data_IF_183304513584
#
_entry.id   IF_183304513584
#
_cell.length_a   1.000
_cell.length_b   1.000
_cell.length_c   1.000
_cell.angle_alpha   90.00
_cell.angle_beta   90.00
_cell.angle_gamma   90.00
#
_symmetry.space_group_name_H-M   'P 1'
#
loop_
_entity.id
_entity.type
_entity.pdbx_description
1 polymer ?
#
# COMPACT_ATOMS: atom_id res chain seq x y z
N UNK A 1 1.25 5.87 -28.69
CA UNK A 1 -0.29 5.22 -27.76
C UNK A 1 0.55 5.13 -26.59
N UNK A 2 0.02 5.69 -25.21
CA UNK A 2 0.27 5.85 -24.39
C UNK A 2 -0.25 4.61 -23.73
N UNK A 3 0.87 3.65 -23.30
CA UNK A 3 0.27 2.30 -22.94
C UNK A 3 -0.01 2.39 -21.54
N UNK A 4 -1.06 2.67 -21.24
CA UNK A 4 -1.75 2.43 -19.78
C UNK A 4 -0.78 0.68 -19.34
N UNK A 5 0.06 0.57 -18.11
CA UNK A 5 0.27 -0.83 -17.63
C UNK A 5 -1.01 -0.95 -16.70
N UNK A 6 -1.78 -2.06 -16.42
CA UNK A 6 -2.23 -2.80 -15.35
C UNK A 6 -1.76 -3.30 -14.85
N UNK A 7 -1.56 -3.21 -13.48
CA UNK A 7 -0.97 -3.96 -12.50
C UNK A 7 -2.35 -4.62 -11.37
N UNK A 8 -1.85 -5.54 -10.23
CA UNK A 8 -2.40 -5.90 -9.30
C UNK A 8 -1.10 -5.69 -8.22
N UNK A 9 -1.55 -5.21 -7.27
CA UNK A 9 -1.05 -5.15 -5.97
C UNK A 9 -1.81 -5.74 -4.94
N UNK A 10 -0.43 -6.63 -4.41
CA UNK A 10 -1.14 -7.53 -2.72
C UNK A 10 -0.68 -7.06 -1.71
N UNK A 11 -1.26 -6.99 -0.67
CA UNK A 11 -0.25 -6.22 0.71
C UNK A 11 -1.69 -6.15 1.99
N UNK A 12 -0.87 -5.31 2.57
CA UNK A 12 -1.67 -4.93 3.86
C UNK A 12 -2.29 -3.28 3.55
N UNK A 13 -3.57 -3.62 4.08
CA UNK A 13 -4.12 -2.01 3.34
C UNK A 13 -4.77 -1.53 5.22
N UNK A 14 -3.79 -0.55 5.30
CA UNK A 14 -4.53 0.22 6.60
C UNK A 14 -5.45 1.97 6.29
N UNK A 15 -5.66 2.12 7.22
CA UNK A 15 -6.61 3.29 7.34
C UNK A 15 -5.52 4.31 7.64
N UNK A 16 -6.16 6.02 7.39
CA UNK A 16 -5.09 7.03 7.39
C UNK A 16 -5.02 7.41 8.49
N UNK A 17 -5.91 7.30 9.24
CA UNK A 17 -5.57 7.02 10.90
C UNK A 17 -4.60 6.18 11.71
N UNK A 18 -4.79 5.17 10.73
CA UNK A 18 -3.88 3.77 11.26
C UNK A 18 -2.19 4.35 10.91
N UNK A 19 -2.26 5.00 9.59
CA UNK A 19 -1.06 5.36 8.93
C UNK A 19 -0.63 6.40 9.59
N UNK A 20 -1.52 7.83 10.31
CA UNK A 20 -0.94 8.84 11.01
C UNK A 20 -0.54 8.78 12.32
N UNK A 21 -1.27 7.73 13.04
CA UNK A 21 -0.60 6.97 14.51
C UNK A 21 0.86 6.41 14.42
N UNK A 22 1.05 5.07 13.30
CA UNK A 22 2.26 4.86 13.22
C UNK A 22 3.32 5.81 13.26
N UNK A 23 3.01 7.01 11.98
CA UNK A 23 4.28 7.79 11.95
C UNK A 23 4.33 8.80 13.10
N UNK A 24 3.00 9.06 14.15
CA UNK A 24 3.07 9.69 15.15
C UNK A 24 4.33 9.00 16.30
N UNK A 25 4.16 7.22 16.06
CA UNK A 25 5.21 6.78 16.60
C UNK A 25 6.45 6.71 16.44
N UNK A 26 6.73 6.63 15.23
CA UNK A 26 8.15 6.83 14.22
C UNK A 26 8.66 8.11 14.69
N UNK A 27 7.89 9.06 14.45
CA UNK A 27 8.63 10.54 14.85
C UNK A 27 8.67 11.10 16.21
N UNK A 28 7.56 10.96 16.82
CA UNK A 28 7.33 11.65 18.05
C UNK A 28 6.65 12.95 18.16
N UNK A 29 6.22 13.18 17.13
CA UNK A 29 5.39 14.14 16.51
C UNK A 29 4.09 14.07 15.75
N UNK A 30 2.92 14.49 16.60
CA UNK A 30 1.54 14.43 16.08
C UNK A 30 1.52 14.97 14.72
N UNK A 31 0.79 13.21 14.05
CA UNK A 31 0.44 13.58 12.52
C UNK A 31 -0.49 13.57 12.05
N UNK A 32 -1.26 14.10 10.92
CA UNK A 32 -2.59 14.71 10.92
C UNK A 32 -2.48 13.67 9.51
N UNK A 33 -4.21 13.13 9.43
CA UNK A 33 -4.61 12.16 8.38
C UNK A 33 -4.36 13.02 6.54
N UNK A 34 -3.73 14.08 7.02
CA UNK A 34 -3.75 14.80 5.60
C UNK A 34 -2.50 14.93 4.96
N UNK A 35 -1.22 14.47 6.44
CA UNK A 35 -0.06 14.68 5.90
C UNK A 35 0.73 13.66 5.14
N UNK A 36 -0.14 13.15 4.15
CA UNK A 36 0.18 12.02 3.16
C UNK A 36 1.63 11.89 3.26
N UNK A 37 2.36 12.98 2.35
CA UNK A 37 4.26 12.89 2.45
C UNK A 37 5.12 12.60 3.83
N UNK A 38 4.45 13.28 4.65
CA UNK A 38 4.91 12.70 5.61
C UNK A 38 4.86 11.02 6.24
N UNK A 39 3.52 10.56 6.28
CA UNK A 39 3.65 9.26 6.26
C UNK A 39 4.17 7.99 5.68
N UNK A 40 4.11 8.97 3.99
CA UNK A 40 4.88 8.03 3.18
C UNK A 40 6.30 7.77 3.40
N UNK A 41 6.81 8.80 3.83
CA UNK A 41 8.59 9.21 3.89
C UNK A 41 8.49 8.23 5.24
N UNK A 42 8.23 8.42 6.34
CA UNK A 42 8.31 8.13 7.11
C UNK A 42 8.30 6.24 7.45
N UNK A 43 7.00 5.88 7.04
CA UNK A 43 6.73 4.49 7.23
C UNK A 43 7.53 3.90 5.76
N UNK A 44 7.52 4.42 4.36
CA UNK A 44 8.41 3.77 3.87
C UNK A 44 9.65 3.27 3.77
N UNK A 45 10.49 4.26 5.07
CA UNK A 45 11.80 3.87 5.40
C UNK A 45 12.03 2.66 6.52
N UNK A 46 10.83 2.46 6.91
CA UNK A 46 10.06 1.38 7.72
C UNK A 46 10.21 -0.29 7.06
N UNK A 47 9.42 -0.13 6.17
CA UNK A 47 8.48 -1.23 5.57
C UNK A 47 9.84 -1.76 4.36
N UNK A 48 10.90 -0.59 3.52
CA UNK A 48 11.93 -1.18 2.68
C UNK A 48 12.82 -2.23 3.10
N UNK A 49 13.24 -2.35 4.27
CA UNK A 49 14.21 -3.39 4.72
C UNK A 49 13.32 -5.01 4.13
N UNK A 50 12.48 -4.99 4.37
CA UNK A 50 11.31 -6.08 3.74
C UNK A 50 10.83 -6.25 1.95
N UNK A 51 12.00 -5.55 1.88
CA UNK A 51 11.15 -5.28 0.05
C UNK A 51 9.98 -5.49 -0.07
N UNK A 52 9.62 -4.11 0.61
CA UNK A 52 8.07 -3.91 0.53
C UNK A 52 7.76 -2.25 -0.05
N UNK A 53 6.93 -1.90 -0.59
CA UNK A 53 6.91 -0.60 -0.92
C UNK A 53 5.91 0.06 -0.10
N UNK A 54 5.48 1.14 0.01
CA UNK A 54 4.40 2.22 0.74
C UNK A 54 3.71 3.06 0.31
N UNK A 55 2.59 2.73 -0.32
CA UNK A 55 1.83 3.69 -1.31
C UNK A 55 0.05 3.90 -0.55
N UNK A 56 -0.10 5.14 -1.04
CA UNK A 56 -1.53 5.72 -1.07
C UNK A 56 -2.21 5.01 -1.67
N UNK A 57 -3.52 4.39 -1.90
CA UNK A 57 -4.55 3.66 -2.81
C UNK A 57 -6.08 4.72 -2.78
N UNK A 58 -6.83 4.28 -3.10
CA UNK A 58 -7.92 4.96 -3.50
C UNK A 58 -7.69 5.69 -4.40
N UNK A 59 -9.43 5.98 -5.28
CA UNK A 59 -9.53 6.89 -6.30
C UNK A 59 -10.65 8.08 -5.48
N UNK A 60 -11.50 7.86 -4.77
CA UNK A 60 -11.99 9.06 -3.88
C UNK A 60 -11.48 8.99 -2.48
N UNK A 61 -11.66 10.45 -2.12
CA UNK A 61 -11.39 10.60 -0.98
C UNK A 61 -12.22 9.87 0.79
N UNK A 62 -13.16 9.21 0.07
CA UNK A 62 -13.68 8.33 1.31
C UNK A 62 -12.91 6.64 0.92
N UNK A 63 -12.26 6.67 -0.11
CA UNK A 63 -11.57 5.24 -0.32
C UNK A 63 -9.80 5.52 -0.20
N UNK A 64 -9.59 6.66 0.00
CA UNK A 64 -8.07 7.22 0.15
C UNK A 64 -7.83 6.06 1.03
N UNK A 65 -6.72 5.15 1.89
CA UNK A 65 -5.84 4.29 2.79
C UNK A 65 -4.63 4.37 2.14
N UNK A 66 -3.83 3.66 3.22
CA UNK A 66 -2.24 3.20 2.47
C UNK A 66 -2.11 2.13 2.61
N UNK A 67 -1.25 1.39 1.39
CA UNK A 67 -0.71 0.00 1.62
C UNK A 67 0.81 -0.35 1.89
N UNK A 68 1.01 -1.29 2.26
CA UNK A 68 1.90 -1.87 2.34
C UNK A 68 1.97 -2.85 1.60
N UNK A 69 2.78 -2.54 0.04
CA UNK A 69 2.55 -3.48 -0.75
C UNK A 69 3.59 -4.44 -1.21
N UNK A 70 3.06 -5.57 -0.74
CA UNK A 70 4.43 -7.05 -0.77
C UNK A 70 4.65 -7.14 -1.84
N UNK A 71 3.68 -7.59 -2.72
CA UNK A 71 3.56 -8.29 -4.08
C UNK A 71 2.38 -7.09 -5.02
N UNK A 72 3.71 -7.10 -6.65
CA UNK A 72 3.31 -6.83 -7.29
C UNK A 72 3.22 -7.63 -9.00
N UNK A 73 2.08 -7.71 -9.59
CA UNK A 73 2.18 -8.03 -11.23
C UNK A 73 1.75 -7.85 -11.75
N UNK A 74 1.84 -7.55 -12.92
CA UNK A 74 1.45 -7.02 -14.23
C UNK A 74 0.50 -7.59 -14.93
N UNK A 75 -0.73 -7.09 -15.23
CA UNK A 75 -1.76 -8.09 -16.00
C UNK A 75 -1.95 -7.69 -17.54
N UNK A 76 -0.84 -8.47 -18.16
CA UNK A 76 -0.85 -8.06 -19.77
C UNK A 76 -1.74 -8.42 -20.58
N UNK A 77 -3.01 -8.90 -20.08
CA UNK A 77 -4.40 -9.11 -20.65
C UNK A 77 -5.76 -8.88 -19.72
N UNK A 78 -5.33 -7.67 -19.41
CA UNK A 78 -6.41 -7.49 -18.26
C UNK A 78 -7.87 -6.53 -18.95
N UNK A 79 -8.92 -6.90 -19.07
CA UNK A 79 -9.97 -6.77 -19.04
C UNK A 79 -10.56 -5.97 -18.18
N UNK A 80 -11.01 -4.78 -18.48
CA UNK A 80 -12.14 -4.13 -17.46
C UNK A 80 -12.83 -4.88 -16.51
N UNK A 81 -13.85 -5.41 -16.98
CA UNK A 81 -14.90 -6.21 -16.71
C UNK A 81 -14.78 -7.44 -16.23
N UNK A 82 -13.30 -8.11 -16.18
CA UNK A 82 -13.05 -9.49 -15.70
C UNK A 82 -12.39 -8.86 -14.01
N UNK A 83 -12.83 -10.11 -13.57
CA UNK A 83 -12.13 -9.59 -11.83
C UNK A 83 -10.90 -9.61 -11.73
N UNK A 84 -10.08 -9.04 -10.71
CA UNK A 84 -8.55 -9.39 -10.89
C UNK A 84 -8.40 -10.21 -9.83
N UNK A 85 -7.64 -11.44 -10.17
CA UNK A 85 -7.37 -12.46 -9.67
C UNK A 85 -6.66 -12.11 -8.67
N UNK A 86 -6.94 -12.60 -7.13
CA UNK A 86 -6.47 -12.18 -6.06
C UNK A 86 -5.28 -12.85 -6.06
N UNK A 87 -4.31 -12.25 -4.95
CA UNK A 87 -3.11 -12.70 -4.01
C UNK A 87 -3.66 -13.79 -3.05
N UNK A 88 -2.47 -14.38 -2.43
CA UNK A 88 -2.23 -14.98 -1.20
C UNK A 88 -1.29 -14.86 -0.65
N UNK A 89 -1.31 -14.79 1.33
CA UNK A 89 -0.45 -14.62 1.86
C UNK A 89 0.74 -16.24 1.65
N UNK A 90 1.52 -15.35 1.57
CA UNK A 90 2.78 -16.35 1.63
C UNK A 90 4.03 -15.37 3.04
N UNK A 91 4.95 -16.42 2.82
CA UNK A 91 6.54 -15.95 3.60
C UNK A 91 6.84 -14.83 3.94
N UNK A 92 6.47 -14.06 2.74
CA UNK A 92 6.62 -12.54 3.07
C UNK A 92 5.60 -11.57 3.64
N UNK A 93 4.37 -12.08 3.20
CA UNK A 93 3.53 -11.42 4.33
C UNK A 93 3.50 -11.99 5.51
N UNK A 94 3.97 -12.91 5.54
CA UNK A 94 3.53 -13.37 7.15
C UNK A 94 4.65 -12.31 7.79
N UNK A 95 6.05 -12.21 7.32
CA UNK A 95 7.36 -11.42 7.90
C UNK A 95 6.98 -9.40 7.87
N UNK A 96 6.10 -9.35 7.19
CA UNK A 96 5.32 -7.99 7.13
C UNK A 96 4.34 -7.68 8.15
N UNK A 97 3.40 -8.85 8.58
CA UNK A 97 2.47 -9.43 9.35
C UNK A 97 3.28 -8.82 10.75
N UNK A 98 4.39 -9.73 11.18
CA UNK A 98 5.02 -9.38 12.41
C UNK A 98 5.94 -7.97 12.51
N UNK A 99 6.15 -7.46 11.44
CA UNK A 99 6.54 -5.65 11.76
C UNK A 99 5.36 -4.86 11.93
N UNK A 100 3.77 -5.05 11.13
CA UNK A 100 2.85 -4.33 11.93
C UNK A 100 2.98 -4.85 13.25
N UNK A 101 2.96 -5.83 13.70
CA UNK A 101 2.52 -6.05 14.78
C UNK A 101 3.49 -5.28 16.11
N UNK A 102 4.99 -5.55 15.67
CA UNK A 102 6.13 -4.60 15.95
C UNK A 102 5.77 -3.25 16.43
N UNK A 103 5.73 -2.61 15.24
CA UNK A 103 4.71 -1.44 14.85
C UNK A 103 3.44 -0.92 16.14
N UNK A 104 3.26 -1.92 16.31
CA UNK A 104 1.96 -1.17 17.09
C UNK A 104 0.52 -1.23 16.10
N UNK A 105 0.67 -1.92 14.49
CA UNK A 105 -0.23 -1.51 14.05
C UNK A 105 -1.17 -3.04 13.44
N UNK A 106 -2.55 -2.61 14.31
CA UNK A 106 -3.24 -3.78 14.55
C UNK A 106 -4.58 -3.72 13.30
N UNK A 107 -5.14 -2.18 12.96
CA UNK A 107 -5.78 -2.57 12.26
C UNK A 107 -5.31 -2.62 10.84
N UNK A 108 -5.31 -4.18 10.32
CA UNK A 108 -4.92 -3.84 8.59
C UNK A 108 -5.81 -5.12 8.22
N UNK A 109 -6.24 -4.88 6.98
CA UNK A 109 -6.72 -6.10 5.55
C UNK A 109 -5.87 -6.05 4.72
N UNK A 110 -5.70 -7.76 4.55
CA UNK A 110 -4.83 -7.99 3.41
C UNK A 110 -5.54 -7.86 1.80
N UNK A 111 -5.29 -7.35 0.97
CA UNK A 111 -5.92 -6.77 -0.35
C UNK A 111 -5.30 -7.41 -1.57
N UNK A 112 -5.86 -7.75 -2.82
CA UNK A 112 -5.67 -7.59 -3.92
C UNK A 112 -6.55 -6.11 -4.25
N UNK A 113 -5.44 -5.39 -4.73
CA UNK A 113 -6.49 -4.04 -5.69
C UNK A 113 -5.74 -3.86 -7.43
N UNK A 114 -6.42 -3.50 -7.89
CA UNK A 114 -6.19 -3.50 -9.06
C UNK A 114 -5.49 -1.91 -9.30
N UNK A 115 -4.20 -1.79 -10.06
CA UNK A 115 -3.98 -0.38 -10.53
C UNK A 115 -3.09 -0.22 -11.37
N UNK A 116 -4.13 1.02 -12.27
CA UNK A 116 -3.18 1.88 -13.18
C UNK A 116 -2.25 2.29 -13.59
N UNK A 117 -1.10 2.45 -14.04
CA UNK A 117 -0.24 3.52 -14.14
C UNK A 117 0.17 3.44 -15.82
N UNK A 118 -0.34 4.79 -16.06
CA UNK A 118 -0.10 5.96 -17.27
C UNK A 118 1.52 5.95 -17.03
N UNK A 119 1.83 5.71 -18.27
CA UNK A 119 3.36 6.69 -17.91
C UNK A 119 2.96 7.99 -18.01
N UNK A 120 3.46 9.12 -17.22
CA UNK A 120 3.68 10.47 -17.06
C UNK A 120 4.50 10.85 -18.26
N UNK A 121 4.51 11.28 -18.90
CA UNK A 121 5.89 11.37 -19.99
C UNK A 121 6.42 12.62 -18.80
N UNK A 122 7.70 12.13 -18.96
CA UNK A 122 9.38 12.91 -18.07
C UNK A 122 8.98 14.36 -18.88
#
# INVERSE_FOLDING_TARGET
>A
MSGVKHFRWGGFVISLETAADWTTRITGLATHTRQYGAMQTAIRAKVRPFKAEFKLIGDTWEDLAFMVVMQAQRLDHYKRNSPVPQFEEGEREAMARSLLELEGVTDYVFKTIHKEISKLYD
#
